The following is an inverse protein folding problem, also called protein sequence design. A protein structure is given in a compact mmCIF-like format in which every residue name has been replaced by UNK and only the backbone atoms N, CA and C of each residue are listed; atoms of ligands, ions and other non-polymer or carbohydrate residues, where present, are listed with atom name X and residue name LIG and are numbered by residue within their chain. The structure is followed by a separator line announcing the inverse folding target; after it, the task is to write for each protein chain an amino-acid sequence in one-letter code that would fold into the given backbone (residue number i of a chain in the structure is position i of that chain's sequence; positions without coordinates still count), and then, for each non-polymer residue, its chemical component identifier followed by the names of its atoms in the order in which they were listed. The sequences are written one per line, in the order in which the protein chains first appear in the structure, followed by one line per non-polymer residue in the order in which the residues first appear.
data_IF_723864038003
#
_entry.id   IF_723864038003
#
_cell.length_a   1.000
_cell.length_b   1.000
_cell.length_c   1.000
_cell.angle_alpha   90.00
_cell.angle_beta   90.00
_cell.angle_gamma   90.00
#
_symmetry.space_group_name_H-M   'P 1'
#
loop_
_entity.id
_entity.type
_entity.pdbx_description
1 polymer ?
#
# COMPACT_ATOMS: atom_id res chain seq x y z
N UNK A 1 13.83 -35.32 -11.21
CA UNK A 1 12.70 -34.06 -10.43
C UNK A 1 13.11 -34.89 -8.80
N UNK A 2 13.95 -34.02 -8.42
CA UNK A 2 14.50 -34.74 -7.26
C UNK A 2 13.54 -33.84 -5.99
N UNK A 3 12.34 -35.08 -5.39
CA UNK A 3 11.48 -34.87 -4.12
C UNK A 3 11.73 -34.50 -2.62
N UNK A 4 13.56 -34.15 -2.86
CA UNK A 4 13.99 -34.00 -1.52
C UNK A 4 14.59 -33.02 -1.30
N UNK A 5 13.67 -31.84 -1.58
CA UNK A 5 13.88 -30.43 -1.26
C UNK A 5 13.00 -30.13 -0.21
N UNK A 6 12.26 -31.01 0.42
CA UNK A 6 10.65 -30.55 1.18
C UNK A 6 10.86 -31.33 2.21
N UNK A 7 12.07 -31.37 2.88
CA UNK A 7 12.62 -31.60 4.30
C UNK A 7 12.39 -30.34 5.16
N UNK A 8 11.73 -30.91 6.12
CA UNK A 8 11.32 -29.93 7.42
C UNK A 8 12.37 -29.18 8.10
N UNK A 9 12.04 -28.39 8.40
CA UNK A 9 12.75 -27.04 9.62
C UNK A 9 12.54 -27.55 10.69
N UNK A 10 14.04 -27.93 11.64
CA UNK A 10 13.41 -28.27 13.09
C UNK A 10 12.62 -27.67 13.85
N UNK A 11 12.00 -26.59 13.41
CA UNK A 11 11.15 -26.14 14.76
C UNK A 11 9.30 -25.84 13.82
N UNK A 12 8.75 -26.70 13.17
CA UNK A 12 7.50 -26.91 12.76
C UNK A 12 6.88 -26.10 12.53
N UNK A 13 7.61 -24.78 11.46
CA UNK A 13 6.95 -23.69 10.80
C UNK A 13 7.20 -24.47 9.33
N UNK A 14 6.29 -24.15 8.49
CA UNK A 14 5.81 -24.30 7.25
C UNK A 14 6.54 -22.96 6.96
N UNK A 15 7.77 -22.95 5.73
CA UNK A 15 8.81 -22.14 5.15
C UNK A 15 8.48 -22.75 3.68
N UNK A 16 7.08 -21.53 3.46
CA UNK A 16 6.65 -21.10 2.17
C UNK A 16 7.81 -20.37 1.86
N UNK A 17 9.04 -20.31 1.47
CA UNK A 17 9.63 -19.66 0.97
C UNK A 17 10.63 -20.87 -0.27
N UNK A 18 10.37 -21.73 -0.54
CA UNK A 18 10.53 -22.62 -1.38
C UNK A 18 9.64 -22.31 -2.65
N UNK A 19 8.61 -21.36 -2.54
CA UNK A 19 7.96 -20.55 -3.69
C UNK A 19 8.32 -19.61 -4.62
N UNK A 20 9.34 -18.99 -4.42
CA UNK A 20 10.07 -17.96 -4.68
C UNK A 20 10.81 -18.28 -5.94
N UNK A 21 11.39 -19.86 -5.69
CA UNK A 21 12.76 -20.43 -6.64
C UNK A 21 12.18 -21.32 -7.55
N UNK A 22 10.87 -20.87 -8.11
CA UNK A 22 10.85 -21.85 -9.42
C UNK A 22 11.43 -20.77 -10.60
N UNK A 23 12.14 -21.59 -11.21
CA UNK A 23 13.31 -20.68 -12.51
C UNK A 23 11.94 -20.62 -13.28
N UNK A 24 11.38 -19.82 -13.64
CA UNK A 24 10.24 -19.74 -13.97
C UNK A 24 10.15 -20.19 -16.26
N UNK A 25 9.65 -20.70 -16.66
CA UNK A 25 9.20 -20.59 -18.39
C UNK A 25 9.02 -18.91 -18.92
N UNK A 26 9.30 -18.66 -20.41
CA UNK A 26 8.80 -17.52 -20.45
C UNK A 26 7.57 -17.26 -20.26
N UNK A 27 6.40 -17.98 -20.25
CA UNK A 27 5.14 -17.49 -19.76
C UNK A 27 5.05 -16.87 -18.44
N UNK A 28 5.94 -16.97 -17.67
CA UNK A 28 5.73 -16.27 -16.52
C UNK A 28 6.51 -14.96 -16.37
N UNK A 29 7.32 -14.13 -17.25
CA UNK A 29 7.11 -12.88 -16.96
C UNK A 29 6.21 -12.06 -17.53
N UNK A 30 5.62 -12.82 -18.31
CA UNK A 30 3.70 -12.10 -18.68
C UNK A 30 2.64 -12.58 -17.74
N UNK A 31 3.12 -13.77 -16.68
CA UNK A 31 2.12 -14.07 -15.72
C UNK A 31 2.62 -13.08 -14.59
N UNK A 32 3.71 -13.10 -13.90
CA UNK A 32 4.58 -12.46 -13.43
C UNK A 32 4.29 -10.72 -13.99
N UNK A 33 3.71 -10.22 -14.89
CA UNK A 33 2.94 -8.81 -15.23
C UNK A 33 2.05 -8.61 -14.97
N UNK A 34 0.98 -9.90 -15.35
CA UNK A 34 -0.14 -10.10 -14.49
C UNK A 34 -0.81 -10.24 -13.66
N UNK A 35 0.24 -10.73 -12.65
CA UNK A 35 0.32 -10.41 -11.11
C UNK A 35 0.92 -9.18 -10.23
N UNK A 36 1.54 -8.76 -10.58
CA UNK A 36 2.72 -7.68 -10.26
C UNK A 36 1.24 -6.37 -10.03
N UNK A 37 0.15 -6.71 -10.60
CA UNK A 37 -0.77 -5.26 -10.87
C UNK A 37 -1.42 -4.84 -9.30
N UNK A 38 0.01 -4.99 -8.61
CA UNK A 38 -0.65 -4.92 -7.26
C UNK A 38 -1.67 -2.90 -7.32
N UNK A 39 -2.68 -3.10 -6.13
CA UNK A 39 -3.60 -1.77 -5.96
C UNK A 39 -4.62 -1.73 -7.40
N UNK A 40 -4.94 -2.72 -8.41
CA UNK A 40 -6.49 -2.63 -8.85
C UNK A 40 -6.44 -1.89 -9.86
N UNK A 41 -5.26 -1.72 -10.61
CA UNK A 41 -5.22 -0.94 -11.92
C UNK A 41 -5.46 -1.19 -12.91
N UNK A 42 -6.12 -1.05 -13.64
CA UNK A 42 -7.28 -1.36 -15.03
C UNK A 42 -5.96 -1.92 -16.29
N UNK A 43 -5.83 -2.86 -17.25
CA UNK A 43 -5.47 -3.09 -18.40
C UNK A 43 -5.49 -1.78 -19.62
N UNK A 44 -5.86 -0.80 -19.42
CA UNK A 44 -6.38 0.47 -20.78
C UNK A 44 -4.89 1.24 -20.49
N UNK A 45 -4.15 0.53 -20.46
CA UNK A 45 -2.99 1.77 -20.31
C UNK A 45 -1.68 2.07 -21.35
N UNK A 46 -2.77 1.27 -22.77
CA UNK A 46 -2.25 1.01 -24.30
C UNK A 46 -3.42 2.10 -25.12
N UNK A 47 -4.72 2.25 -24.53
CA UNK A 47 -5.17 3.20 -25.25
C UNK A 47 -5.97 4.37 -24.50
N UNK A 48 -5.91 4.74 -23.32
CA UNK A 48 -6.12 5.35 -22.56
C UNK A 48 -5.59 6.30 -21.61
N UNK A 49 -4.46 7.26 -21.84
CA UNK A 49 -3.71 8.03 -20.91
C UNK A 49 -3.89 8.32 -19.25
N UNK A 50 -4.88 7.57 -18.86
CA UNK A 50 -5.81 7.37 -17.72
C UNK A 50 -5.14 6.99 -16.68
N UNK A 51 -3.74 7.02 -16.36
CA UNK A 51 -2.75 6.88 -15.39
C UNK A 51 -3.16 7.85 -13.91
N UNK A 52 -3.73 8.78 -14.45
CA UNK A 52 -4.21 9.88 -13.48
C UNK A 52 -5.50 9.71 -12.58
N UNK A 53 -6.23 8.74 -13.21
CA UNK A 53 -7.74 7.93 -12.32
C UNK A 53 -7.04 7.35 -11.53
N UNK A 54 -7.17 7.56 -9.71
CA UNK A 54 -7.12 6.73 -8.99
C UNK A 54 -7.74 5.75 -9.16
N UNK A 55 -7.21 4.41 -8.66
CA UNK A 55 -8.34 3.25 -8.46
C UNK A 55 -9.35 3.32 -7.42
N UNK A 56 -10.90 2.98 -7.80
CA UNK A 56 -11.72 3.15 -7.04
C UNK A 56 -11.89 2.31 -5.96
N UNK A 57 -10.94 1.18 -5.32
CA UNK A 57 -11.36 0.63 -4.20
C UNK A 57 -10.25 1.13 -3.77
N UNK A 58 -8.80 2.07 -3.79
CA UNK A 58 -8.18 2.51 -3.12
C UNK A 58 -8.56 3.69 -2.75
N UNK A 59 -9.21 4.56 -3.60
CA UNK A 59 -10.15 5.80 -2.98
C UNK A 59 -11.23 5.43 -2.02
N UNK A 60 -11.73 4.58 -2.03
CA UNK A 60 -12.58 4.58 -0.62
C UNK A 60 -11.76 3.80 0.44
N UNK A 61 -10.81 2.82 0.07
CA UNK A 61 -9.21 2.54 1.15
C UNK A 61 -9.21 3.98 2.18
N UNK A 62 -8.65 4.61 1.09
CA UNK A 62 -8.14 6.14 1.34
C UNK A 62 -8.82 7.02 2.22
N UNK A 63 -10.72 6.86 1.76
CA UNK A 63 -11.26 7.47 2.39
C UNK A 63 -11.57 6.84 3.99
N UNK A 64 -11.64 5.41 3.89
CA UNK A 64 -12.07 5.00 5.14
C UNK A 64 -11.21 5.37 6.20
N UNK A 65 -9.65 4.82 5.80
CA UNK A 65 -8.38 5.40 6.95
C UNK A 65 -8.52 6.91 7.34
N UNK A 66 -8.95 7.77 6.43
CA UNK A 66 -9.18 9.17 6.44
C UNK A 66 -9.77 9.64 7.60
N UNK A 67 -10.84 8.50 7.23
CA UNK A 67 -11.86 9.35 8.17
C UNK A 67 -11.67 8.26 9.89
N UNK A 68 -10.73 7.27 9.89
CA UNK A 68 -10.53 6.58 11.07
C UNK A 68 -9.49 7.76 11.77
N UNK A 69 -8.72 8.12 10.94
CA UNK A 69 -7.51 9.33 11.62
C UNK A 69 -8.52 9.99 11.87
N UNK A 70 -9.07 11.20 11.40
CA UNK A 70 -9.84 12.21 11.95
C UNK A 70 -11.50 11.57 12.03
N UNK A 71 -11.66 11.33 13.02
CA UNK A 71 -12.91 11.33 13.56
C UNK A 71 -14.16 12.65 13.45
N UNK A 72 -13.30 13.51 13.54
CA UNK A 72 -13.97 14.53 13.86
C UNK A 72 -15.48 15.02 13.14
N UNK A 73 -16.54 15.04 12.88
CA UNK A 73 -17.94 15.43 12.33
C UNK A 73 -17.94 15.97 11.27
N UNK A 74 -17.23 17.26 11.20
CA UNK A 74 -17.24 18.71 10.48
C UNK A 74 -16.38 17.98 9.29
N UNK A 75 -17.13 18.09 7.90
CA UNK A 75 -16.35 17.97 6.83
C UNK A 75 -15.74 16.65 6.54
N UNK A 76 -16.45 16.02 6.53
CA UNK A 76 -15.90 14.10 6.36
C UNK A 76 -16.17 14.09 5.22
N UNK A 77 -14.53 13.12 4.45
CA UNK A 77 -13.94 13.05 3.77
C UNK A 77 -14.97 12.19 3.49
N UNK A 78 -15.52 12.44 1.33
CA UNK A 78 -16.46 11.65 0.62
C UNK A 78 -15.95 11.56 -0.22
N UNK A 79 -16.13 10.08 -0.43
CA UNK A 79 -15.38 9.79 -1.88
C UNK A 79 -15.47 10.42 -3.60
N UNK A 80 -16.28 11.41 -3.25
CA UNK A 80 -16.91 12.19 -4.86
C UNK A 80 -15.83 13.35 -4.78
N UNK A 81 -15.42 14.25 -3.82
CA UNK A 81 -14.34 14.65 -3.28
C UNK A 81 -12.91 14.55 -3.80
N UNK A 82 -12.68 12.97 -2.96
CA UNK A 82 -11.43 12.27 -3.51
C UNK A 82 -11.32 12.44 -5.05
N UNK A 83 -12.23 11.72 -5.37
CA UNK A 83 -12.39 11.65 -7.20
C UNK A 83 -12.15 12.86 -7.59
N UNK A 84 -12.94 13.88 -7.23
CA UNK A 84 -12.77 15.00 -7.99
C UNK A 84 -11.21 15.85 -7.90
N UNK A 85 -11.11 15.97 -6.53
CA UNK A 85 -9.46 16.97 -6.51
C UNK A 85 -8.04 15.64 -6.93
N UNK A 86 -8.51 14.66 -7.23
CA UNK A 86 -7.78 13.37 -7.51
C UNK A 86 -7.72 13.43 -9.28
N UNK A 87 -8.49 13.69 -9.73
CA UNK A 87 -8.93 13.96 -11.25
C UNK A 87 -8.14 15.70 -11.55
N UNK A 88 -8.81 16.59 -10.68
CA UNK A 88 -8.34 17.94 -11.09
C UNK A 88 -7.27 18.46 -10.70
N UNK A 89 -5.94 17.55 -9.59
CA UNK A 89 -4.76 18.11 -9.46
C UNK A 89 -4.07 17.10 -9.95
N UNK A 90 -4.35 15.98 -11.01
CA UNK A 90 -3.76 14.48 -11.66
C UNK A 90 -2.74 13.96 -10.44
N UNK A 91 -3.24 13.34 -9.48
CA UNK A 91 -2.65 12.89 -8.23
C UNK A 91 -2.37 11.58 -8.87
N UNK A 92 -1.03 11.27 -8.60
CA UNK A 92 -0.34 10.10 -8.85
C UNK A 92 -0.46 9.06 -8.05
N UNK A 93 -0.73 7.70 -8.95
CA UNK A 93 -1.07 6.47 -7.50
C UNK A 93 0.28 6.48 -6.49
N UNK A 94 1.39 7.31 -6.03
CA UNK A 94 2.97 7.32 -5.86
C UNK A 94 1.81 8.51 -4.87
N UNK A 95 1.90 9.21 -4.97
CA UNK A 95 1.43 10.53 -4.16
C UNK A 95 0.55 10.39 -3.22
N UNK A 96 -0.24 9.27 -3.88
CA UNK A 96 -1.35 8.78 -2.79
C UNK A 96 -1.10 7.62 -1.59
N UNK A 97 -0.22 7.23 -1.97
CA UNK A 97 0.80 6.01 -1.53
C UNK A 97 1.63 7.10 -0.47
N UNK A 98 2.62 7.99 -0.64
CA UNK A 98 3.07 8.66 0.04
C UNK A 98 2.27 9.40 0.99
N UNK A 99 0.96 9.68 0.88
CA UNK A 99 0.18 10.84 1.53
C UNK A 99 -0.41 9.84 2.79
N UNK A 100 -0.68 8.19 2.36
CA UNK A 100 -1.09 7.13 2.90
C UNK A 100 -0.36 7.37 4.21
N UNK A 101 0.98 6.82 3.95
CA UNK A 101 2.24 6.83 4.60
C UNK A 101 2.75 7.74 5.72
N UNK A 102 1.91 9.24 5.17
CA UNK A 102 1.91 10.23 5.65
C UNK A 102 1.18 10.43 7.00
N UNK A 103 -0.06 9.95 6.85
CA UNK A 103 -1.16 9.75 7.40
C UNK A 103 -0.92 8.99 8.78
N UNK A 104 -0.07 7.65 8.37
CA UNK A 104 -0.08 6.55 9.68
C UNK A 104 0.75 7.08 10.20
N UNK A 105 2.20 7.83 9.75
CA UNK A 105 2.89 7.95 10.93
C UNK A 105 2.79 9.18 11.61
N UNK A 106 1.73 10.42 11.10
CA UNK A 106 1.05 11.25 12.35
C UNK A 106 0.27 10.34 12.95
N UNK A 107 -0.57 9.67 13.28
CA UNK A 107 -1.93 8.96 13.65
C UNK A 107 -0.68 8.31 14.46
N UNK A 108 0.60 7.67 14.70
CA UNK A 108 1.42 7.21 15.89
C UNK A 108 1.71 8.52 16.65
N UNK A 109 2.41 9.11 16.07
CA UNK A 109 3.29 10.51 16.51
C UNK A 109 2.35 11.49 17.33
N UNK A 110 1.26 12.25 16.85
CA UNK A 110 0.89 13.15 17.26
C UNK A 110 -0.99 13.42 16.90
N UNK A 111 -1.64 12.09 17.93
CA UNK A 111 -3.18 12.04 17.77
C UNK A 111 -3.72 13.19 18.38
N UNK A 112 -3.28 14.12 19.00
CA UNK A 112 -4.46 15.19 19.51
C UNK A 112 -4.36 16.02 17.92
N UNK A 113 -3.20 16.62 16.79
CA UNK A 113 -3.38 17.05 15.89
C UNK A 113 -4.31 16.77 15.15
N UNK A 114 -4.80 15.29 15.36
CA UNK A 114 -6.04 14.59 13.88
C UNK A 114 -7.26 14.73 14.63
N UNK A 115 -7.30 15.44 16.15
CA UNK A 115 -8.82 15.49 16.29
C UNK A 115 -8.98 17.08 16.01
N UNK A 116 -8.24 17.93 15.65
CA UNK A 116 -8.60 19.29 15.16
C UNK A 116 -8.26 19.64 14.05
N UNK A 117 -8.23 18.67 12.94
CA UNK A 117 -8.15 18.91 11.57
C UNK A 117 -9.35 18.14 10.93
N UNK A 118 -10.18 18.79 9.98
CA UNK A 118 -11.07 17.84 8.92
C UNK A 118 -10.20 16.33 8.04
N UNK A 119 -11.29 15.72 8.05
CA UNK A 119 -10.38 14.73 7.38
C UNK A 119 -10.76 15.25 5.50
N UNK A 120 -11.25 16.05 5.05
CA UNK A 120 -11.20 16.81 4.14
C UNK A 120 -10.20 17.50 3.84
N UNK A 121 -9.55 18.31 4.95
CA UNK A 121 -8.41 18.72 5.15
C UNK A 121 -6.96 18.32 5.09
N UNK A 122 -7.27 17.01 6.20
CA UNK A 122 -6.19 16.30 6.06
C UNK A 122 -6.32 15.53 4.44
N UNK A 123 -7.11 15.64 4.08
CA UNK A 123 -6.63 14.37 2.71
C UNK A 123 -5.93 15.36 1.63
N UNK A 124 -6.19 17.25 1.30
CA UNK A 124 -5.71 17.97 1.11
C UNK A 124 -4.19 17.70 1.14
N UNK A 125 -3.94 18.43 2.44
CA UNK A 125 -2.60 18.64 2.61
C UNK A 125 -1.66 17.36 2.39
N UNK A 126 -2.27 16.22 2.90
CA UNK A 126 -1.27 15.16 2.66
C UNK A 126 -1.12 15.05 0.76
N UNK A 127 -1.50 15.15 0.29
CA UNK A 127 -1.58 15.33 -1.26
C UNK A 127 -0.86 16.44 -2.04
N UNK A 128 -0.84 17.71 -1.35
CA UNK A 128 0.28 18.69 -1.82
C UNK A 128 1.41 17.88 -1.53
N UNK A 129 2.05 17.76 -2.57
CA UNK A 129 3.09 17.37 -2.81
C UNK A 129 4.13 18.77 -2.34
N UNK A 130 4.35 18.16 -0.96
CA UNK A 130 5.37 18.93 -0.33
C UNK A 130 7.18 18.79 -1.05
N UNK A 131 7.05 20.13 -1.85
CA UNK A 131 8.21 20.61 -2.59
C UNK A 131 9.11 20.83 -1.06
N UNK A 132 10.45 20.45 -0.73
CA UNK A 132 11.32 20.89 -0.17
C UNK A 132 11.25 22.52 -0.02
N UNK A 133 11.30 23.42 1.06
CA UNK A 133 10.59 24.41 1.47
C UNK A 133 11.13 25.30 0.88
N UNK A 134 10.42 26.58 0.26
CA UNK A 134 10.38 28.16 0.77
C UNK A 134 9.92 28.27 -1.09
N UNK A 135 8.82 28.26 -1.20
CA UNK A 135 8.39 29.14 -2.19
C UNK A 135 9.19 30.45 -1.95
N UNK A 136 10.67 31.00 -2.99
CA UNK A 136 11.18 31.64 -3.31
C UNK A 136 10.44 33.09 -4.56
N UNK A 137 9.00 32.89 -3.77
CA UNK A 137 8.25 33.82 -5.10
C UNK A 137 7.81 34.83 -4.53
N UNK A 138 7.71 35.21 -3.49
CA UNK A 138 6.84 36.74 -3.37
C UNK A 138 7.95 37.41 -2.28
N UNK A 139 9.40 37.55 -2.71
CA UNK A 139 9.46 39.36 -2.59
C UNK A 139 11.35 39.11 -3.12
N UNK A 140 10.47 39.64 -4.16
CA UNK A 140 11.80 40.84 -5.15
C UNK A 140 11.92 41.96 -4.14
N UNK A 141 12.53 42.54 -2.88
CA UNK A 141 12.76 43.63 -2.58
C UNK A 141 13.51 43.95 -3.84
N UNK A 142 13.54 45.19 -4.49
CA UNK A 142 14.18 45.96 -5.28
C UNK A 142 15.31 46.08 -4.73
N UNK A 143 16.77 45.61 -4.98
CA UNK A 143 17.71 45.81 -4.62
C UNK A 143 18.96 45.95 -5.76
N UNK A 144 19.03 47.15 -5.80
CA UNK A 144 19.87 47.72 -6.76
C UNK A 144 21.65 47.31 -6.49
N UNK A 145 21.64 46.06 -5.94
CA UNK A 145 23.46 46.14 -5.09
C UNK A 145 23.40 44.60 -4.96
N UNK A 146 23.19 43.60 -5.29
CA UNK A 146 23.42 42.24 -5.19
C UNK A 146 24.72 41.82 -6.23
N UNK A 147 25.31 41.18 -4.53
CA UNK A 147 27.29 40.60 -5.63
C UNK A 147 26.87 40.36 -6.43
N UNK A 148 27.84 39.79 -7.76
CA UNK A 148 28.01 39.12 -8.90
C UNK A 148 28.52 37.60 -9.17
N UNK A 149 28.17 37.50 -7.65
CA UNK A 149 28.41 35.96 -7.49
C UNK A 149 27.38 34.81 -6.76
N UNK A 150 26.52 35.53 -6.73
CA UNK A 150 25.40 35.28 -6.11
C UNK A 150 23.56 34.48 -7.51
N UNK A 151 24.13 35.18 -8.34
CA UNK A 151 23.47 34.96 -9.77
C UNK A 151 23.50 33.33 -10.14
N UNK A 152 24.83 33.02 -10.58
CA UNK A 152 25.18 32.14 -10.93
C UNK A 152 25.27 31.31 -10.29
N UNK A 153 25.63 30.92 -8.90
CA UNK A 153 25.01 29.99 -7.94
C UNK A 153 23.65 29.41 -7.79
N UNK A 154 22.79 30.59 -7.98
CA UNK A 154 21.06 30.00 -7.91
C UNK A 154 20.48 29.76 -9.32
N UNK A 155 21.44 29.90 -10.28
CA UNK A 155 21.02 29.52 -11.63
C UNK A 155 21.81 28.09 -11.66
N UNK A 156 22.91 27.83 -11.55
CA UNK A 156 23.39 26.54 -11.12
C UNK A 156 22.85 25.81 -10.59
N UNK A 157 22.33 25.71 -9.12
CA UNK A 157 21.23 25.50 -8.12
C UNK A 157 19.50 24.81 -9.14
N UNK A 158 19.08 26.05 -9.66
CA UNK A 158 17.82 25.87 -10.69
C UNK A 158 18.53 24.72 -11.87
N UNK A 159 19.20 24.77 -11.89
CA UNK A 159 19.59 23.80 -13.43
C UNK A 159 20.01 22.84 -13.26
N UNK A 160 20.70 22.31 -11.73
CA UNK A 160 20.97 20.78 -11.05
C UNK A 160 20.40 20.11 -10.34
N UNK A 161 19.41 20.88 -9.70
CA UNK A 161 18.71 20.45 -8.05
C UNK A 161 17.22 20.20 -8.17
N UNK A 162 16.87 21.04 -9.56
CA UNK A 162 15.48 20.89 -10.00
C UNK A 162 15.17 19.99 -11.11
N UNK A 163 14.92 18.86 -11.07
CA UNK A 163 14.13 17.67 -12.28
C UNK A 163 13.13 18.95 -13.20
N UNK A 164 13.73 19.88 -13.98
CA UNK A 164 12.84 20.61 -14.74
C UNK A 164 12.27 20.12 -15.96
N UNK A 165 11.87 18.84 -15.27
CA UNK A 165 10.99 17.46 -16.62
C UNK A 165 9.93 16.75 -15.70
N UNK A 166 9.63 16.99 -14.69
CA UNK A 166 7.80 16.50 -14.22
C UNK A 166 6.78 17.95 -14.78
N UNK A 167 5.94 17.99 -15.73
CA UNK A 167 5.56 19.20 -15.36
C UNK A 167 3.85 19.28 -14.77
N UNK A 168 4.54 18.38 -13.29
CA UNK A 168 3.23 18.40 -12.36
C UNK A 168 3.50 19.04 -11.25
N UNK A 169 4.15 20.21 -11.17
CA UNK A 169 4.16 21.32 -10.01
C UNK A 169 2.91 21.75 -9.88
N UNK A 170 1.62 21.32 -9.61
CA UNK A 170 0.48 21.90 -9.00
C UNK A 170 0.94 23.15 -7.91
N UNK A 171 0.66 24.20 -7.64
CA UNK A 171 0.83 25.13 -6.73
C UNK A 171 -0.38 25.41 -5.91
N UNK A 172 -0.16 25.94 -4.33
CA UNK A 172 -1.35 25.98 -3.64
C UNK A 172 -2.51 26.82 -4.13
N UNK A 173 -2.03 27.50 -5.30
CA UNK A 173 -3.14 28.25 -5.67
C UNK A 173 -4.23 26.92 -6.75
N UNK A 174 -3.65 26.35 -7.30
CA UNK A 174 -4.05 25.57 -7.95
C UNK A 174 -5.04 24.04 -7.10
N UNK A 175 -4.27 23.55 -6.49
CA UNK A 175 -4.60 22.93 -5.12
C UNK A 175 -5.54 23.28 -4.08
N UNK A 176 -5.32 24.84 -3.93
CA UNK A 176 -6.98 25.51 -3.22
C UNK A 176 -8.19 25.65 -3.95
N UNK A 177 -7.91 25.81 -5.67
CA UNK A 177 -8.78 25.75 -6.48
C UNK A 177 -9.60 24.82 -6.56
N UNK A 178 -8.55 23.24 -6.47
CA UNK A 178 -9.17 22.15 -6.77
C UNK A 178 -9.69 21.38 -5.37
N UNK A 179 -9.36 21.77 -4.06
CA UNK A 179 -9.56 21.26 -3.14
C UNK A 179 -10.91 22.42 -2.27
N UNK A 180 -11.31 23.52 -3.03
CA UNK A 180 -12.21 24.35 -2.43
C UNK A 180 -11.91 25.22 -1.67
N UNK A 181 -10.49 25.60 -1.06
CA UNK A 181 -9.85 26.02 0.24
C UNK A 181 -9.01 27.49 -0.48
N UNK A 182 -9.62 28.62 0.81
CA UNK A 182 -8.47 29.55 0.08
C UNK A 182 -6.98 29.53 0.18
N UNK A 183 -6.34 29.56 -0.24
CA UNK A 183 -4.67 29.98 -0.51
C UNK A 183 -3.99 30.04 1.14
N UNK A 184 -4.69 31.25 1.14
CA UNK A 184 -3.95 31.53 2.67
C UNK A 184 -4.78 30.30 4.01
N UNK A 185 -5.41 29.87 4.06
CA UNK A 185 -5.79 28.66 4.73
C UNK A 185 -5.44 27.38 4.24
N UNK A 186 -4.70 26.75 3.00
CA UNK A 186 -4.33 25.97 3.04
C UNK A 186 -2.15 25.97 3.11
N UNK A 187 -1.65 27.09 3.25
CA UNK A 187 -0.50 27.65 3.66
C UNK A 187 -0.95 27.39 5.26
N UNK A 188 -1.56 27.79 5.66
CA UNK A 188 -1.57 27.65 7.28
C UNK A 188 -1.79 26.11 7.89
N UNK A 189 -2.73 25.49 7.42
CA UNK A 189 -2.63 23.92 7.03
C UNK A 189 -1.24 23.30 6.97
N UNK A 190 -0.87 23.37 5.86
CA UNK A 190 0.03 22.98 5.25
C UNK A 190 1.35 23.21 6.42
N UNK A 191 1.75 24.66 6.92
CA UNK A 191 2.57 24.63 8.12
C UNK A 191 2.20 23.75 9.28
N UNK A 192 1.25 23.97 9.90
CA UNK A 192 0.39 22.76 10.74
C UNK A 192 0.69 21.49 10.70
N UNK A 193 0.57 21.11 9.70
CA UNK A 193 0.76 19.52 8.84
C UNK A 193 2.41 19.41 9.00
N UNK A 194 3.66 20.15 8.52
CA UNK A 194 4.68 20.29 8.57
C UNK A 194 5.37 20.33 10.19
N UNK A 195 4.70 20.96 10.95
CA UNK A 195 5.38 21.13 12.67
C UNK A 195 4.77 20.13 13.21
N UNK A 196 3.61 19.86 12.61
CA UNK A 196 2.54 18.29 12.85
C UNK A 196 3.94 16.42 13.09
N UNK A 197 4.64 17.06 11.96
CA UNK A 197 5.20 16.09 11.39
C UNK A 197 6.78 15.98 11.68
N UNK A 198 6.92 16.97 12.26
CA UNK A 198 8.43 17.24 12.81
C UNK A 198 9.47 17.63 11.72
N UNK A 199 9.08 18.18 10.06
CA UNK A 199 9.75 18.35 9.07
C UNK A 199 10.42 16.89 8.74
N UNK A 200 10.08 15.65 8.80
CA UNK A 200 10.26 14.26 8.83
C UNK A 200 9.51 13.86 7.50
N UNK A 201 10.25 14.30 6.52
CA UNK A 201 9.35 14.07 5.33
C UNK A 201 10.19 12.60 4.76
N UNK A 202 11.53 12.42 4.70
CA UNK A 202 11.85 11.51 4.47
C UNK A 202 11.36 9.89 4.71
N UNK A 203 10.99 9.20 3.43
CA UNK A 203 9.79 8.13 3.55
C UNK A 203 11.32 7.07 3.55
N UNK A 204 11.83 6.18 3.97
CA UNK A 204 11.86 4.42 4.01
C UNK A 204 11.40 3.87 3.00
N UNK A 205 12.48 2.96 2.21
CA UNK A 205 11.07 2.33 1.15
C UNK A 205 10.26 1.41 1.68
N UNK A 206 11.07 0.61 2.72
CA UNK A 206 10.46 -0.32 3.83
C UNK A 206 9.27 0.43 4.80
N UNK A 207 9.00 1.30 4.94
CA UNK A 207 7.66 2.08 5.23
C UNK A 207 6.75 2.05 4.08
N UNK A 208 6.93 2.65 2.88
CA UNK A 208 6.41 2.44 1.77
C UNK A 208 5.96 0.94 1.41
N UNK A 209 6.77 -0.57 1.61
CA UNK A 209 6.14 -1.78 1.20
C UNK A 209 5.73 -1.93 2.43
N UNK A 210 5.51 -1.89 3.56
CA UNK A 210 4.48 -2.12 4.38
C UNK A 210 3.17 -1.61 4.93
N UNK A 211 3.30 -0.22 4.12
CA UNK A 211 1.88 0.76 3.98
C UNK A 211 0.92 -0.34 2.68
N UNK A 212 1.90 -0.20 1.62
CA UNK A 212 1.28 -0.98 0.96
C UNK A 212 1.01 -2.39 0.54
N UNK A 213 1.76 -3.58 1.27
CA UNK A 213 1.25 -4.38 1.77
C UNK A 213 -0.11 -4.51 2.49
N UNK A 214 -0.15 -4.00 3.60
CA UNK A 214 -1.52 -3.09 3.79
C UNK A 214 -2.47 -3.14 3.30
N UNK A 215 -2.40 -2.04 2.34
CA UNK A 215 -3.44 -1.05 1.61
C UNK A 215 -3.92 -2.51 0.66
N UNK A 216 -2.95 -2.98 -0.23
CA UNK A 216 -3.42 -4.61 -1.02
C UNK A 216 -3.91 -5.40 -0.13
N UNK A 217 -3.92 -5.89 1.59
CA UNK A 217 -4.31 -6.35 1.91
C UNK A 217 -5.93 -5.92 1.92
N UNK A 218 -6.29 -4.67 2.38
CA UNK A 218 -7.42 -4.15 2.79
C UNK A 218 -8.23 -4.32 1.44
N UNK A 219 -7.50 -3.88 0.28
CA UNK A 219 -8.46 -3.88 -1.15
C UNK A 219 -8.78 -5.20 -1.17
N UNK A 220 -8.01 -6.10 -1.63
CA UNK A 220 -8.43 -7.65 -1.77
C UNK A 220 -9.48 -7.99 -1.18
N UNK A 221 -9.27 -7.98 0.17
CA UNK A 221 -10.39 -8.08 1.43
C UNK A 221 -11.84 -7.89 0.94
N UNK A 222 -11.54 -6.09 0.70
CA UNK A 222 -12.99 -5.48 0.38
C UNK A 222 -13.10 -6.02 -0.82
N UNK A 223 -12.84 -5.91 -1.90
CA UNK A 223 -12.65 -6.67 -3.12
C UNK A 223 -13.45 -8.33 -3.08
N UNK A 224 -12.99 -9.17 -2.54
CA UNK A 224 -13.05 -10.53 -2.37
C UNK A 224 -14.79 -10.58 -1.57
N UNK A 225 -14.88 -9.51 -0.46
CA UNK A 225 -16.26 -9.36 0.42
C UNK A 225 -17.42 -8.78 -0.99
N UNK A 226 -17.16 -7.89 -1.43
CA UNK A 226 -18.20 -7.45 -2.82
C UNK A 226 -18.25 -8.25 -3.43
N UNK A 227 -17.83 -8.80 -3.89
CA UNK A 227 -17.82 -9.60 -4.77
C UNK A 227 -18.63 -10.92 -4.48
N UNK A 228 -17.94 -11.63 -3.31
CA UNK A 228 -18.57 -12.79 -3.02
C UNK A 228 -17.73 -13.56 -3.62
N UNK A 229 -16.31 -13.43 -4.19
CA UNK A 229 -15.73 -14.51 -4.56
C UNK A 229 -14.16 -13.68 -3.89
N UNK A 230 -12.85 -14.73 -4.02
CA UNK A 230 -11.35 -13.80 -4.14
C UNK A 230 -11.13 -14.69 -5.53
N UNK A 231 -10.18 -13.45 -6.30
CA UNK A 231 -9.49 -13.55 -7.38
C UNK A 231 -8.35 -14.37 -6.84
N UNK A 232 -7.25 -14.91 -7.85
CA UNK A 232 -6.20 -15.37 -7.34
C UNK A 232 -5.17 -14.24 -6.86
N UNK A 233 -4.90 -13.27 -6.99
CA UNK A 233 -4.21 -12.11 -7.06
C UNK A 233 -4.54 -11.79 -5.68
N UNK A 234 -5.77 -11.63 -5.64
CA UNK A 234 -6.26 -11.31 -4.46
C UNK A 234 -5.63 -12.13 -3.21
N UNK A 235 -6.05 -13.86 -3.36
CA UNK A 235 -5.54 -14.44 -2.32
C UNK A 235 -4.15 -14.41 -2.27
N UNK A 236 -3.23 -14.18 -3.24
CA UNK A 236 -1.90 -14.37 -3.11
C UNK A 236 -1.23 -13.15 -1.90
N UNK A 237 -2.28 -12.11 -2.25
CA UNK A 237 -1.97 -11.01 -1.86
C UNK A 237 -2.05 -11.28 -0.26
N UNK A 238 -3.44 -12.13 0.03
CA UNK A 238 -4.17 -12.75 1.27
C UNK A 238 -3.23 -13.06 2.28
N UNK A 239 -2.27 -14.41 1.29
CA UNK A 239 -1.80 -15.23 1.86
C UNK A 239 -0.01 -15.06 2.26
N UNK A 240 -0.11 -13.22 1.32
CA UNK A 240 1.20 -13.07 2.18
C UNK A 240 1.39 -12.72 3.67
N UNK A 241 0.40 -12.49 3.97
CA UNK A 241 0.05 -11.46 5.25
C UNK A 241 0.27 -12.72 6.57
N UNK A 242 1.14 -12.19 7.96
CA UNK A 242 1.68 -13.71 8.62
C UNK A 242 0.73 -14.31 8.89
N UNK A 243 -0.54 -13.74 9.44
CA UNK A 243 -1.66 -14.06 9.98
C UNK A 243 -2.13 -15.53 9.27
N UNK A 244 -2.12 -14.87 8.07
CA UNK A 244 -3.05 -15.91 7.18
C UNK A 244 -1.76 -17.69 7.11
N UNK A 245 -0.77 -17.21 7.18
CA UNK A 245 0.08 -17.82 7.21
C UNK A 245 0.51 -19.09 8.40
N UNK A 246 0.24 -18.37 9.73
CA UNK A 246 0.38 -19.22 10.79
C UNK A 246 -1.24 -19.99 10.59
N UNK A 247 -2.22 -18.98 10.26
CA UNK A 247 -3.45 -20.12 10.12
C UNK A 247 -3.54 -21.42 9.25
N UNK A 248 -2.95 -21.02 7.90
CA UNK A 248 -2.82 -22.38 6.95
C UNK A 248 -1.74 -23.50 7.53
N UNK A 249 -0.29 -22.81 7.87
CA UNK A 249 0.10 -23.57 8.82
C UNK A 249 -0.26 -24.12 9.99
N UNK A 250 -1.00 -23.67 10.65
CA UNK A 250 -1.98 -24.53 11.89
C UNK A 250 -2.59 -25.52 11.12
N UNK A 251 -3.68 -25.38 10.43
CA UNK A 251 -4.37 -26.41 9.29
C UNK A 251 -3.99 -27.49 8.96
N UNK A 252 -2.66 -27.18 7.70
CA UNK A 252 -1.92 -28.22 7.53
C UNK A 252 -1.15 -29.32 8.64
N UNK A 253 -0.54 -28.13 9.49
CA UNK A 253 -0.47 -29.72 10.54
C UNK A 253 -2.21 -30.47 11.15
N UNK A 254 -3.30 -29.72 11.33
CA UNK A 254 -3.98 -30.77 12.02
C UNK A 254 -4.58 -31.64 10.48
N UNK A 255 -4.79 -31.02 9.33
CA UNK A 255 -4.94 -32.03 8.13
C UNK A 255 -4.05 -32.96 8.08
N UNK A 256 -2.69 -33.24 8.23
CA UNK A 256 -1.47 -33.84 8.41
C UNK A 256 -1.53 -34.76 9.46
N UNK A 257 -1.55 -34.69 10.62
CA UNK A 257 -1.98 -35.38 11.86
C UNK A 257 -3.25 -36.10 11.89
N UNK A 258 -4.41 -35.51 11.35
CA UNK A 258 -5.78 -36.67 10.43
C UNK A 258 -5.38 -37.56 9.51
N UNK A 259 -4.59 -36.95 8.67
CA UNK A 259 -4.13 -38.62 7.74
C UNK A 259 -3.20 -38.83 8.51
N UNK A 260 -2.47 -39.11 9.33
CA UNK A 260 -1.71 -40.09 9.92
C UNK A 260 -2.48 -40.72 10.46
N UNK A 261 -3.32 -40.60 11.71
CA UNK A 261 -4.28 -41.19 12.20
C UNK A 261 -5.51 -41.81 11.21
N UNK A 262 -5.90 -41.50 10.39
CA UNK A 262 -6.31 -42.30 9.79
C UNK A 262 -5.93 -43.25 8.74
N UNK A 263 -4.63 -43.10 8.29
CA UNK A 263 -3.43 -44.13 8.15
C UNK A 263 -3.62 -45.29 9.31
N UNK A 264 -2.75 -44.64 10.31
CA UNK A 264 -3.00 -45.48 11.47
C UNK A 264 -4.42 -46.95 11.79
N UNK A 265 -5.62 -46.12 11.54
CA UNK A 265 -6.47 -46.54 12.15
C UNK A 265 -7.13 -47.88 10.50
N UNK A 266 -6.48 -47.76 9.71
CA UNK A 266 -6.57 -48.38 8.33
C UNK A 266 -5.78 -49.62 8.33
N UNK A 267 -4.31 -49.33 8.62
CA UNK A 267 -3.54 -50.30 8.95
C UNK A 267 -3.85 -51.22 9.68
N UNK A 268 -4.26 -50.96 11.26
CA UNK A 268 -4.67 -51.78 12.19
C UNK A 268 -5.67 -52.50 12.04
N UNK A 269 -6.87 -51.52 11.28
CA UNK A 269 -8.42 -52.88 11.29
C UNK A 269 -7.95 -54.07 9.91
N UNK A 270 -6.51 -53.61 8.94
CA UNK A 270 -6.69 -54.69 7.84
C UNK A 270 -5.47 -55.66 8.54
N UNK A 271 -4.69 -55.33 9.90
CA UNK A 271 -3.62 -56.49 10.77
C UNK A 271 -5.41 -57.07 11.60
N UNK A 272 -6.05 -56.28 12.35
CA UNK A 272 -7.04 -57.22 12.69
C UNK A 272 -7.79 -57.82 12.09
N UNK A 273 -8.29 -57.94 10.87
CA UNK A 273 -9.04 -58.88 9.79
C UNK A 273 -7.77 -60.14 9.12
N UNK A 274 -6.65 -59.65 9.30
CA UNK A 274 -5.54 -61.00 8.90
C UNK A 274 -5.88 -61.51 9.86
N UNK A 275 -5.08 -61.36 11.58
CA UNK A 275 -5.32 -62.00 12.37
C UNK A 275 -6.87 -63.28 12.54
N UNK A 276 -7.28 -62.03 12.33
CA UNK A 276 -9.00 -62.88 12.48
C UNK A 276 -9.07 -64.50 11.42
N UNK A 277 -8.50 -64.18 10.34
CA UNK A 277 -8.23 -64.89 9.82
C UNK A 277 -7.66 -66.69 9.71
N UNK A 278 -6.05 -66.10 10.12
CA UNK A 278 -5.56 -66.68 10.50
C UNK A 278 -5.61 -67.88 11.78
N UNK A 279 -6.24 -67.28 13.10
CA UNK A 279 -6.92 -67.91 14.00
C UNK A 279 -7.80 -69.01 13.66
N UNK A 280 -8.69 -68.44 12.79
CA UNK A 280 -9.89 -69.46 12.34
C UNK A 280 -9.23 -70.48 11.58
N UNK A 281 -8.09 -69.93 10.46
CA UNK A 281 -7.53 -71.53 9.66
C UNK A 281 -6.57 -72.56 10.91
N UNK A 282 -6.40 -71.83 12.04
CA UNK A 282 -5.37 -72.70 12.90
C UNK A 282 -6.40 -73.40 13.74
N UNK A 283 -7.63 -73.37 14.12
CA UNK A 283 -8.72 -73.71 14.83
C UNK A 283 -9.08 -75.00 14.03
#
# INVERSE_FOLDING_TARGET
MDLTGLLLDEEGTFSLAGFQDFTFLPGHQKLSARIRRRLYYGWDWEADCSLEELSSPVADIAVELLQKAAPSPIRRLQKKYVAHVSREACISPCAMMLALVYIERLRHRNPDYLQHVSSSDLFLISMVRHPLPISLKSQEPAMSSAPPLLVPLQMVASKYLYDEGEEEEVFNDEWGAAGGVAVPTLNALERGFLSAMDWHLYTDPREIFEVLSWLESCVAEQQGRWRGWYTYTDLCVLLEQPTWQLALGSLCQRLVKLSCLLAVAYVSSVALAVASVAVIHQS
#
